data_IF_788550989469
#
_entry.id   IF_788550989469
#
_cell.length_a   1.000
_cell.length_b   1.000
_cell.length_c   1.000
_cell.angle_alpha   90.00
_cell.angle_beta   90.00
_cell.angle_gamma   90.00
#
_symmetry.space_group_name_H-M   'P 1'
#
loop_
_entity.id
_entity.type
_entity.pdbx_description
1 polymer ?
#
# COMPACT_ATOMS: atom_id res chain seq x y z
N UNK A 1 8.13 5.70 10.96
CA UNK A 1 7.18 6.70 11.08
C UNK A 1 7.00 5.83 12.02
N UNK A 2 5.99 5.97 12.97
CA UNK A 2 4.93 5.71 14.32
C UNK A 2 3.55 5.95 13.86
N UNK A 3 2.59 5.06 14.77
CA UNK A 3 1.17 4.54 14.41
C UNK A 3 0.79 4.46 15.50
N UNK A 4 -0.78 4.48 15.55
CA UNK A 4 -0.82 4.57 16.86
C UNK A 4 -2.31 4.41 16.59
N UNK A 5 -3.05 3.29 16.91
CA UNK A 5 -4.69 2.52 16.41
C UNK A 5 -5.26 1.85 17.97
N UNK A 6 -6.27 2.35 18.22
CA UNK A 6 -7.34 1.77 18.94
C UNK A 6 -7.61 0.45 18.69
N UNK A 7 -7.74 0.06 19.73
CA UNK A 7 -8.36 -2.10 20.08
C UNK A 7 -8.88 -1.89 20.70
N UNK A 8 -9.91 -2.61 21.27
CA UNK A 8 -11.06 -3.41 22.05
C UNK A 8 -10.52 -3.79 23.69
N UNK A 9 -11.14 -3.20 24.58
CA UNK A 9 -10.98 -3.03 26.17
C UNK A 9 -9.54 -1.86 26.46
N UNK A 10 -9.83 -0.76 25.99
CA UNK A 10 -9.34 0.24 26.54
C UNK A 10 -7.70 -0.05 26.21
N UNK A 11 -7.48 -0.40 25.09
CA UNK A 11 -5.64 -0.96 24.34
C UNK A 11 -5.36 -0.11 22.88
N UNK A 12 -4.14 -0.20 22.70
CA UNK A 12 -3.85 0.74 21.52
C UNK A 12 -3.00 -0.12 20.87
N UNK A 13 -2.40 -0.24 19.75
CA UNK A 13 -1.43 -1.25 19.11
C UNK A 13 -0.83 0.58 18.62
N UNK A 14 0.68 0.39 19.29
CA UNK A 14 1.76 1.11 19.14
C UNK A 14 2.72 0.46 17.97
N UNK A 15 3.44 1.67 17.06
CA UNK A 15 4.22 0.43 16.17
C UNK A 15 5.29 1.99 15.97
N UNK A 16 6.46 1.45 15.50
CA UNK A 16 7.32 1.91 14.93
C UNK A 16 8.17 1.55 13.29
N UNK A 17 7.91 2.17 12.48
CA UNK A 17 8.43 1.64 11.08
C UNK A 17 9.57 2.63 11.04
N UNK A 18 10.90 1.86 10.82
CA UNK A 18 12.01 2.41 10.44
C UNK A 18 12.87 1.74 9.87
N UNK A 19 13.64 2.16 9.02
CA UNK A 19 14.78 1.56 8.06
C UNK A 19 16.02 1.67 9.35
N UNK A 20 17.21 1.09 8.67
CA UNK A 20 18.07 1.27 9.35
C UNK A 20 18.91 2.49 8.84
N UNK A 21 19.84 2.83 9.66
CA UNK A 21 20.49 2.48 10.56
C UNK A 21 19.37 2.52 11.98
N UNK A 22 18.17 3.36 12.20
CA UNK A 22 17.60 3.96 13.24
C UNK A 22 16.26 3.53 13.50
N UNK A 23 16.43 1.99 13.74
CA UNK A 23 15.73 1.16 14.03
C UNK A 23 16.04 0.69 15.92
N UNK A 24 14.95 1.17 16.67
CA UNK A 24 14.72 0.95 17.87
C UNK A 24 14.75 -0.75 18.04
N UNK A 25 15.81 -0.50 19.42
CA UNK A 25 15.57 -2.07 19.50
C UNK A 25 14.66 -2.99 20.70
N UNK A 26 14.06 -3.94 20.94
CA UNK A 26 13.50 -4.51 21.49
C UNK A 26 13.19 -3.79 23.37
N UNK A 27 13.83 -2.81 23.04
CA UNK A 27 13.69 -2.32 24.78
C UNK A 27 13.05 -1.10 24.69
N UNK A 28 12.02 -0.94 26.03
CA UNK A 28 11.42 0.03 25.94
C UNK A 28 11.26 1.49 26.01
N UNK A 29 13.01 1.73 26.58
CA UNK A 29 13.24 2.80 26.91
C UNK A 29 14.07 3.31 25.33
N UNK A 30 14.45 2.84 24.58
CA UNK A 30 15.33 2.45 23.40
C UNK A 30 13.85 3.05 22.18
N UNK A 31 12.44 2.22 22.15
CA UNK A 31 11.08 2.27 21.56
C UNK A 31 10.81 3.48 21.81
N UNK A 32 10.44 3.76 23.02
CA UNK A 32 9.61 5.47 23.92
C UNK A 32 10.96 6.66 23.15
N UNK A 33 12.40 6.35 23.39
CA UNK A 33 12.78 7.30 22.34
C UNK A 33 13.07 7.75 21.30
N UNK A 34 12.81 6.21 20.54
CA UNK A 34 12.54 6.56 19.22
C UNK A 34 11.47 7.23 18.56
N UNK A 35 10.18 6.99 19.59
CA UNK A 35 8.82 7.48 18.77
C UNK A 35 8.83 9.18 20.06
N UNK A 36 9.61 9.78 20.47
CA UNK A 36 10.26 11.03 21.06
C UNK A 36 10.84 11.84 19.81
N UNK A 37 11.37 11.16 19.41
CA UNK A 37 12.44 11.87 17.90
C UNK A 37 11.84 11.55 17.22
N UNK A 38 10.29 11.33 16.99
CA UNK A 38 9.08 11.81 16.16
C UNK A 38 9.31 12.93 15.37
N UNK A 39 8.60 13.71 14.05
CA UNK A 39 8.72 15.11 14.07
C UNK A 39 7.50 15.20 14.80
N UNK A 40 6.48 14.91 15.40
CA UNK A 40 5.15 15.05 15.96
C UNK A 40 5.53 14.20 17.60
N UNK A 41 5.16 15.10 18.26
CA UNK A 41 5.68 14.53 19.54
C UNK A 41 3.69 13.18 20.27
N UNK A 42 2.82 13.82 19.54
CA UNK A 42 1.36 13.43 19.89
C UNK A 42 1.33 11.46 20.04
N UNK A 43 2.07 11.23 19.69
CA UNK A 43 1.98 9.85 19.66
C UNK A 43 3.36 9.45 21.33
N UNK A 44 4.45 10.02 21.37
CA UNK A 44 5.00 9.95 22.57
C UNK A 44 4.38 10.55 23.82
N UNK A 45 3.87 11.60 24.11
CA UNK A 45 2.78 12.34 24.80
C UNK A 45 1.85 11.04 25.53
N UNK A 46 0.92 10.65 23.84
CA UNK A 46 -0.37 9.43 24.29
C UNK A 46 0.59 8.34 25.14
N UNK A 47 2.22 7.94 25.22
CA UNK A 47 2.17 6.83 25.86
C UNK A 47 3.17 6.25 26.66
N UNK A 48 3.81 7.28 27.18
CA UNK A 48 4.69 7.56 27.85
C UNK A 48 4.08 7.17 28.93
N UNK A 49 3.04 7.44 29.52
CA UNK A 49 2.84 6.95 30.76
C UNK A 49 1.70 6.14 30.90
N UNK A 50 1.73 5.05 29.72
CA UNK A 50 0.91 3.73 29.36
C UNK A 50 1.54 2.55 29.98
N UNK A 51 0.73 1.31 30.12
CA UNK A 51 1.10 0.26 30.60
C UNK A 51 1.40 -0.86 29.47
N UNK A 52 2.74 -1.29 28.84
CA UNK A 52 2.70 -2.34 28.00
C UNK A 52 1.72 -3.13 28.43
N UNK A 53 0.85 -3.81 27.10
CA UNK A 53 0.10 -5.15 27.27
C UNK A 53 0.85 -6.43 27.00
N UNK A 54 1.86 -6.14 26.30
CA UNK A 54 3.20 -7.45 25.70
C UNK A 54 4.30 -6.33 25.69
N UNK A 55 5.52 -7.60 25.41
CA UNK A 55 6.70 -7.41 24.97
C UNK A 55 6.37 -6.26 23.79
N UNK A 56 7.95 -5.83 23.45
CA UNK A 56 7.96 -4.70 21.80
C UNK A 56 8.57 -6.58 21.20
N UNK A 57 7.82 -6.49 20.51
CA UNK A 57 8.23 -7.69 19.41
C UNK A 57 8.55 -6.91 17.90
N UNK A 58 9.72 -7.08 17.29
CA UNK A 58 10.36 -6.19 15.78
C UNK A 58 9.91 -7.68 14.40
N UNK A 59 9.42 -6.91 13.69
CA UNK A 59 8.87 -7.77 12.52
C UNK A 59 9.99 -7.46 11.51
N UNK A 60 10.90 -8.28 10.79
CA UNK A 60 11.07 -7.45 9.29
C UNK A 60 10.80 -7.89 7.80
N UNK A 61 10.21 -7.42 7.51
CA UNK A 61 9.53 -8.05 6.27
C UNK A 61 10.28 -8.22 5.34
N UNK A 62 10.15 -8.89 4.47
CA UNK A 62 11.21 -9.56 3.64
C UNK A 62 11.49 -8.43 1.88
N UNK A 63 10.29 -7.77 2.15
CA UNK A 63 9.92 -6.63 1.16
C UNK A 63 9.23 -6.84 0.58
N UNK A 64 8.76 -6.50 -0.67
CA UNK A 64 7.53 -6.79 -1.56
C UNK A 64 8.14 -7.59 -2.18
N UNK A 65 7.23 -8.75 -2.43
CA UNK A 65 7.44 -10.29 -3.00
C UNK A 65 5.98 -9.90 -4.00
N UNK A 66 6.41 -10.60 -4.99
CA UNK A 66 4.95 -11.35 -6.12
C UNK A 66 5.82 -12.46 -6.52
N UNK A 67 5.04 -13.44 -6.55
CA UNK A 67 5.55 -14.95 -7.32
C UNK A 67 4.30 -15.17 -8.35
N UNK A 68 4.87 -15.23 -9.25
CA UNK A 68 4.24 -15.40 -10.78
C UNK A 68 3.51 -16.85 -11.17
N UNK A 69 2.16 -17.28 -10.10
CA UNK A 69 1.95 -18.51 -10.13
C UNK A 69 1.55 -19.15 -12.04
N UNK A 70 0.26 -17.67 -11.88
CA UNK A 70 -0.19 -17.93 -13.19
C UNK A 70 1.27 -18.16 -14.62
N UNK A 71 1.68 -18.00 -14.36
CA UNK A 71 3.11 -18.17 -15.39
C UNK A 71 3.69 -19.42 -15.49
N UNK A 72 3.35 -20.32 -14.34
CA UNK A 72 3.87 -21.71 -14.70
C UNK A 72 3.71 -22.53 -15.98
N UNK A 73 4.42 -23.03 -16.72
CA UNK A 73 3.60 -24.11 -17.42
C UNK A 73 2.98 -25.06 -17.35
N UNK A 74 3.06 -25.48 -16.02
CA UNK A 74 2.50 -26.73 -15.17
C UNK A 74 2.22 -26.39 -14.15
N UNK A 75 0.76 -26.42 -13.71
CA UNK A 75 0.32 -26.64 -12.45
C UNK A 75 0.26 -27.09 -11.41
N UNK A 76 0.46 -27.39 -10.26
CA UNK A 76 0.88 -29.10 -9.47
C UNK A 76 -1.38 -28.96 -9.28
N UNK A 77 -1.58 -30.16 -9.64
CA UNK A 77 -3.03 -30.41 -9.47
C UNK A 77 -3.32 -30.84 -8.13
N UNK A 78 -4.49 -30.14 -7.78
CA UNK A 78 -4.80 -29.93 -6.45
C UNK A 78 -4.30 -28.61 -5.11
N UNK A 79 -3.73 -28.00 -5.44
CA UNK A 79 -2.80 -26.89 -5.24
C UNK A 79 -3.18 -25.75 -5.60
N UNK A 80 -2.92 -24.70 -4.42
CA UNK A 80 -3.77 -23.23 -4.88
C UNK A 80 -3.06 -22.41 -3.83
N UNK A 81 -2.43 -21.69 -4.08
CA UNK A 81 -1.29 -20.58 -3.47
C UNK A 81 -2.36 -19.29 -3.33
N UNK A 82 -2.14 -18.22 -2.35
CA UNK A 82 -2.97 -17.48 -1.97
C UNK A 82 -2.82 -16.45 -0.74
N UNK A 83 -3.19 -15.14 -0.65
CA UNK A 83 -2.18 -14.36 0.52
C UNK A 83 -1.05 -13.98 -0.20
N UNK A 84 -0.05 -13.91 1.35
CA UNK A 84 0.82 -13.64 1.50
C UNK A 84 1.71 -14.83 0.45
N UNK A 85 1.81 -15.92 0.25
CA UNK A 85 2.20 -17.21 -0.14
C UNK A 85 2.28 -16.47 -1.81
N UNK A 86 1.66 -16.05 -2.44
CA UNK A 86 1.33 -15.44 -3.57
C UNK A 86 1.83 -14.08 -3.46
N UNK A 87 1.83 -12.61 -3.25
CA UNK A 87 1.92 -12.08 -3.61
C UNK A 87 1.64 -11.01 -1.75
N UNK A 88 2.96 -10.54 -1.47
CA UNK A 88 3.22 -9.83 0.14
C UNK A 88 3.69 -8.52 0.06
N UNK A 89 3.35 -7.37 0.44
CA UNK A 89 3.36 -6.11 0.56
C UNK A 89 4.47 -5.52 1.91
N UNK A 90 4.79 -4.82 1.26
CA UNK A 90 5.21 -3.70 2.85
C UNK A 90 4.19 -3.13 3.44
N UNK A 91 3.84 -3.38 4.89
CA UNK A 91 2.86 -3.22 5.23
C UNK A 91 2.45 -1.81 5.71
N UNK A 92 2.77 -0.90 5.05
CA UNK A 92 2.72 0.76 5.25
C UNK A 92 1.33 1.01 4.54
N UNK A 93 0.52 -0.02 3.46
CA UNK A 93 -0.45 0.70 2.85
C UNK A 93 -1.71 -0.33 3.24
N UNK A 94 -1.30 -1.19 3.81
CA UNK A 94 -2.43 -1.59 4.83
C UNK A 94 -3.48 -2.98 3.59
N UNK A 95 -2.75 -2.95 2.82
CA UNK A 95 -3.75 -3.81 1.76
C UNK A 95 -3.95 -5.29 1.61
N UNK A 96 -2.74 -6.02 2.60
CA UNK A 96 -2.48 -7.53 2.69
C UNK A 96 -3.73 -8.56 2.78
N UNK A 97 -4.33 -7.79 4.13
CA UNK A 97 -5.49 -8.11 4.56
C UNK A 97 -6.60 -8.64 3.56
N UNK A 98 -7.08 -7.22 3.20
CA UNK A 98 -8.13 -7.60 1.74
C UNK A 98 -7.40 -8.02 1.32
N UNK A 99 -6.40 -8.48 0.70
CA UNK A 99 -6.12 -8.57 -0.66
C UNK A 99 -6.05 -10.00 -0.85
N UNK A 100 -5.80 -10.61 0.72
CA UNK A 100 -6.36 -12.21 0.86
C UNK A 100 -7.73 -12.53 1.12
N UNK A 101 -8.13 -11.77 1.61
CA UNK A 101 -9.93 -11.89 1.57
C UNK A 101 -10.57 -12.39 0.12
N UNK A 102 -10.08 -10.94 -0.45
CA UNK A 102 -10.40 -10.94 -2.14
C UNK A 102 -10.23 -12.48 -2.85
N UNK A 103 -8.71 -12.70 -2.40
CA UNK A 103 -8.73 -14.02 -3.17
C UNK A 103 -9.21 -15.22 -2.54
N UNK A 104 -9.61 -15.39 -1.25
CA UNK A 104 -10.58 -16.32 -0.48
C UNK A 104 -12.47 -15.97 -1.07
N UNK A 105 -12.73 -14.88 -1.56
CA UNK A 105 -13.66 -14.77 -1.98
C UNK A 105 -13.68 -15.24 -3.68
N UNK A 106 -12.83 -14.93 -4.26
CA UNK A 106 -13.00 -15.65 -5.73
C UNK A 106 -12.22 -17.11 -5.58
N UNK A 107 -11.81 -17.49 -4.76
CA UNK A 107 -11.45 -19.10 -4.58
C UNK A 107 -12.92 -19.85 -4.62
N UNK A 108 -13.70 -19.54 -3.83
CA UNK A 108 -14.92 -19.48 -3.38
C UNK A 108 -15.33 -19.71 -4.79
N UNK A 109 -15.72 -18.14 -5.28
CA UNK A 109 -16.37 -18.55 -6.76
C UNK A 109 -16.17 -19.23 -7.66
N UNK A 110 -14.58 -19.81 -7.93
CA UNK A 110 -14.38 -20.62 -8.91
C UNK A 110 -14.68 -22.03 -8.46
N UNK A 111 -14.74 -22.12 -6.80
CA UNK A 111 -14.99 -23.49 -6.70
C UNK A 111 -16.00 -23.84 -6.30
N UNK A 112 -17.43 -22.66 -7.03
CA UNK A 112 -18.66 -22.58 -7.14
C UNK A 112 -19.31 -23.03 -8.23
N UNK A 113 -17.90 -22.34 -9.61
CA UNK A 113 -18.43 -22.62 -11.42
C UNK A 113 -18.07 -23.92 -11.63
N UNK A 114 -17.26 -24.67 -11.07
CA UNK A 114 -16.44 -26.29 -10.97
C UNK A 114 -17.49 -27.00 -10.59
N UNK A 115 -18.44 -26.68 -9.51
CA UNK A 115 -18.96 -28.16 -8.71
C UNK A 115 -19.43 -29.17 -9.68
N UNK A 116 -19.00 -30.38 -9.05
CA UNK A 116 -19.30 -31.39 -10.21
C UNK A 116 -18.63 -32.19 -11.68
N UNK A 117 -17.52 -30.91 -11.96
CA UNK A 117 -16.85 -31.18 -12.93
C UNK A 117 -15.10 -31.50 -12.65
N UNK A 118 -14.72 -31.97 -13.25
CA UNK A 118 -13.56 -31.91 -13.15
C UNK A 118 -12.13 -30.27 -12.36
N UNK A 119 -11.40 -30.79 -11.37
CA UNK A 119 -10.98 -29.78 -10.91
C UNK A 119 -9.84 -29.68 -11.46
N UNK A 120 -9.16 -30.06 -12.40
CA UNK A 120 -7.73 -30.27 -12.83
C UNK A 120 -7.55 -28.77 -13.65
N UNK A 121 -8.52 -27.80 -13.75
CA UNK A 121 -8.20 -26.82 -14.45
C UNK A 121 -8.34 -25.40 -13.32
N UNK A 122 -9.08 -25.64 -12.42
CA UNK A 122 -8.76 -25.01 -11.00
C UNK A 122 -8.03 -24.48 -11.29
N UNK A 123 -6.46 -24.83 -10.51
CA UNK A 123 -5.64 -24.12 -10.18
C UNK A 123 -5.08 -23.39 -11.74
N UNK A 124 -5.09 -23.08 -12.34
CA UNK A 124 -4.40 -22.97 -13.73
C UNK A 124 -5.77 -21.49 -13.88
N UNK A 125 -6.76 -21.30 -13.86
CA UNK A 125 -7.78 -20.39 -13.85
C UNK A 125 -7.74 -19.54 -12.78
N UNK A 126 -7.95 -20.31 -11.63
CA UNK A 126 -7.82 -19.37 -10.18
C UNK A 126 -6.30 -18.21 -9.95
N UNK A 127 -5.32 -18.84 -10.58
CA UNK A 127 -3.79 -18.11 -10.03
C UNK A 127 -4.20 -17.09 -11.23
N UNK A 128 -4.68 -17.46 -12.58
CA UNK A 128 -4.92 -16.44 -13.78
C UNK A 128 -5.52 -15.26 -13.16
N UNK A 129 -6.52 -15.69 -12.28
CA UNK A 129 -8.31 -14.82 -11.97
C UNK A 129 -7.08 -13.63 -10.46
N UNK A 130 -6.29 -14.47 -9.64
CA UNK A 130 -5.84 -14.05 -8.41
C UNK A 130 -4.88 -12.71 -9.22
N UNK A 131 -3.87 -12.85 -10.25
CA UNK A 131 -3.24 -12.06 -10.30
C UNK A 131 -3.59 -10.55 -11.02
N UNK A 132 -4.51 -10.77 -11.36
CA UNK A 132 -6.05 -9.67 -11.95
C UNK A 132 -5.90 -9.29 -10.86
N UNK A 133 -6.43 -9.40 -9.72
CA UNK A 133 -6.88 -8.92 -7.97
C UNK A 133 -5.55 -8.29 -7.72
N UNK A 134 -4.36 -8.85 -7.67
CA UNK A 134 -3.12 -8.55 -7.44
C UNK A 134 -3.09 -7.68 -7.84
N UNK A 135 -2.50 -7.54 -9.13
CA UNK A 135 -1.80 -6.35 -10.07
C UNK A 135 -2.34 -4.87 -9.17
N UNK A 136 -3.02 -4.35 -9.09
CA UNK A 136 -3.60 -2.78 -8.73
C UNK A 136 -2.62 -2.73 -7.68
N UNK A 137 -3.16 -3.42 -6.03
CA UNK A 137 -2.07 -3.29 -5.25
C UNK A 137 -0.77 -3.51 -5.22
N UNK A 138 -0.44 -4.23 -6.10
CA UNK A 138 1.28 -4.14 -7.02
C UNK A 138 1.99 -3.53 -7.23
N UNK A 139 1.15 -2.85 -8.07
CA UNK A 139 1.49 -1.57 -8.93
C UNK A 139 1.50 -0.24 -7.56
N UNK A 140 0.53 -0.02 -7.25
CA UNK A 140 0.18 0.83 -5.60
C UNK A 140 1.92 0.53 -4.79
N UNK A 141 1.75 -0.54 -4.22
CA UNK A 141 3.11 -0.76 -3.05
C UNK A 141 4.22 -0.55 -3.69
N UNK A 142 4.48 -1.11 -5.36
CA UNK A 142 6.16 -0.90 -5.77
C UNK A 142 6.26 0.26 -6.09
N UNK A 143 5.57 1.43 -6.45
CA UNK A 143 5.96 2.12 -6.87
C UNK A 143 5.91 3.76 -6.33
N UNK A 144 5.26 3.25 -5.04
CA UNK A 144 5.74 4.49 -4.04
C UNK A 144 7.72 3.38 -2.93
N UNK A 145 7.35 2.93 -2.89
CA UNK A 145 8.62 1.92 -2.50
C UNK A 145 10.04 1.99 -3.69
N UNK A 146 9.65 2.18 -4.94
CA UNK A 146 10.58 3.07 -6.02
C UNK A 146 11.39 4.04 -5.89
N UNK A 147 10.90 4.62 -4.87
CA UNK A 147 11.16 6.28 -4.72
C UNK A 147 12.53 6.06 -3.74
N UNK A 148 12.42 5.03 -3.21
CA UNK A 148 13.30 4.59 -2.06
C UNK A 148 14.79 3.93 -2.43
N UNK A 149 16.09 4.97 -2.75
CA UNK A 149 17.32 4.37 -3.63
C UNK A 149 18.04 3.15 -2.67
N UNK A 150 17.63 2.97 -1.44
CA UNK A 150 17.82 1.59 -0.95
C UNK A 150 17.21 0.21 -1.48
N UNK A 151 16.21 0.60 -2.10
CA UNK A 151 15.17 -0.80 -3.34
C UNK A 151 15.71 -0.79 -4.04
N UNK A 152 16.00 -2.74 -4.14
CA UNK A 152 16.85 -3.21 -5.14
C UNK A 152 16.09 -4.41 -5.78
N UNK A 153 16.53 -4.91 -6.47
CA UNK A 153 15.46 -5.68 -7.85
C UNK A 153 14.36 -4.74 -8.29
N UNK A 154 14.39 -3.76 -9.15
CA UNK A 154 13.50 -2.69 -9.93
C UNK A 154 14.82 -2.99 -10.97
N UNK A 155 14.19 -4.16 -12.07
CA UNK A 155 14.83 -4.59 -13.44
C UNK A 155 14.92 -3.40 -14.62
N UNK A 156 14.22 -2.87 -14.47
CA UNK A 156 13.94 -1.39 -15.72
C UNK A 156 13.65 -0.25 -14.96
N UNK A 157 14.28 0.92 -15.74
CA UNK A 157 13.73 2.20 -15.52
C UNK A 157 12.80 2.20 -15.67
N UNK A 158 11.80 3.32 -15.07
CA UNK A 158 10.38 3.35 -15.64
C UNK A 158 10.46 3.93 -17.30
N UNK A 159 8.80 3.40 -18.21
CA UNK A 159 8.90 4.42 -19.32
C UNK A 159 8.28 5.71 -19.00
N UNK A 160 8.37 6.05 -20.28
CA UNK A 160 8.16 7.31 -20.05
C UNK A 160 6.35 7.65 -19.68
N UNK A 161 5.60 6.41 -20.27
CA UNK A 161 3.97 6.43 -19.70
C UNK A 161 4.04 6.16 -18.11
N UNK A 162 5.13 5.56 -17.31
CA UNK A 162 5.25 5.55 -15.52
C UNK A 162 5.66 6.44 -15.15
N UNK A 163 6.70 7.28 -16.05
CA UNK A 163 7.06 8.50 -15.33
C UNK A 163 5.69 9.89 -15.19
N UNK A 164 5.00 9.47 -16.38
CA UNK A 164 4.39 10.63 -16.53
C UNK A 164 2.85 10.63 -15.37
N UNK A 165 2.76 8.86 -15.34
CA UNK A 165 1.90 8.44 -14.31
C UNK A 165 2.19 9.26 -12.92
N UNK A 166 3.70 8.34 -12.60
CA UNK A 166 4.13 8.79 -11.21
C UNK A 166 3.92 10.63 -10.88
N UNK A 167 4.33 11.35 -11.89
CA UNK A 167 4.17 12.93 -11.67
C UNK A 167 2.84 12.93 -11.25
N UNK A 168 1.83 12.76 -12.02
CA UNK A 168 0.66 13.09 -11.83
C UNK A 168 0.08 12.60 -10.66
N UNK A 169 0.50 11.21 -10.09
CA UNK A 169 0.23 10.59 -8.76
C UNK A 169 0.96 12.22 -7.80
N UNK A 170 1.92 12.55 -7.94
CA UNK A 170 2.70 13.28 -6.96
C UNK A 170 1.47 14.51 -7.16
N UNK A 171 1.26 15.30 -8.18
CA UNK A 171 0.32 16.58 -8.09
C UNK A 171 -1.39 15.77 -7.48
N UNK A 172 -1.70 15.01 -7.68
CA UNK A 172 -2.76 14.53 -6.76
C UNK A 172 -2.79 14.15 -5.34
N UNK A 173 -1.75 13.86 -5.22
CA UNK A 173 -0.83 13.69 -3.23
C UNK A 173 -1.10 14.61 -2.87
N UNK A 174 -0.53 15.90 -3.75
CA UNK A 174 0.24 16.86 -3.42
C UNK A 174 -1.45 17.89 -2.70
N UNK A 175 -2.36 17.84 -4.06
CA UNK A 175 -3.81 18.45 -4.29
C UNK A 175 -4.80 17.94 -2.72
N UNK A 176 -4.13 16.88 -2.64
CA UNK A 176 -5.28 16.01 -1.45
C UNK A 176 -5.09 17.28 -0.01
N UNK A 177 -3.62 17.42 0.29
CA UNK A 177 -3.70 18.62 1.39
C UNK A 177 -4.68 20.04 1.43
N UNK A 178 -5.60 19.74 0.33
CA UNK A 178 -5.87 21.19 -0.16
C UNK A 178 -7.81 21.12 -0.63
N UNK A 179 -7.99 20.13 -1.47
CA UNK A 179 -9.11 19.33 -1.83
C UNK A 179 -9.67 18.40 -0.93
N UNK A 180 -10.66 18.18 0.25
CA UNK A 180 -10.97 17.24 1.11
C UNK A 180 -11.65 16.10 -0.44
N UNK A 181 -12.38 16.50 -1.66
CA UNK A 181 -13.07 15.34 -2.57
C UNK A 181 -12.11 14.72 -3.01
N UNK A 182 -10.77 15.19 -3.49
CA UNK A 182 -9.43 14.43 -4.14
C UNK A 182 -8.96 13.54 -2.65
N UNK A 183 -9.08 13.90 -1.46
CA UNK A 183 -8.42 12.92 -0.36
C UNK A 183 -9.72 11.77 -0.12
N UNK A 184 -10.78 12.03 -0.14
CA UNK A 184 -11.80 10.72 -0.44
C UNK A 184 -11.64 10.07 -1.47
N UNK A 185 -11.44 10.56 -2.62
CA UNK A 185 -11.18 9.62 -3.98
C UNK A 185 -10.25 8.92 -3.36
N UNK A 186 -9.14 9.60 -3.41
CA UNK A 186 -7.73 8.99 -3.33
C UNK A 186 -7.94 7.40 -1.76
N UNK A 187 -8.96 7.48 -0.70
CA UNK A 187 -8.69 7.06 0.17
C UNK A 187 -9.58 5.46 -0.18
N UNK A 188 -10.61 5.74 -1.17
CA UNK A 188 -11.67 4.72 -1.59
C UNK A 188 -10.84 4.04 -2.07
N UNK A 189 -9.60 4.27 -2.73
CA UNK A 189 -8.61 3.64 -3.92
C UNK A 189 -8.05 2.99 -2.83
N UNK A 190 -7.21 3.65 -1.89
CA UNK A 190 -6.33 2.64 -1.31
C UNK A 190 -7.13 1.88 -0.37
N UNK A 191 -8.04 2.03 0.30
CA UNK A 191 -9.34 1.11 0.97
C UNK A 191 -9.58 -0.40 0.17
N UNK A 192 -9.57 0.44 -1.15
CA UNK A 192 -10.13 -0.43 -2.39
C UNK A 192 -11.65 -1.00 -2.75
N UNK A 193 -12.17 0.31 -2.20
CA UNK A 193 -13.75 0.73 -2.02
C UNK A 193 -13.66 0.91 -3.39
N UNK A 194 -13.06 1.76 -4.66
CA UNK A 194 -12.88 2.15 -5.60
C UNK A 194 -11.49 1.25 -6.42
N UNK A 195 -11.74 1.37 -7.87
CA UNK A 195 -11.00 0.77 -8.61
C UNK A 195 -9.95 1.99 -8.27
N UNK A 196 -8.76 2.08 -9.21
CA UNK A 196 -7.72 3.01 -9.40
C UNK A 196 -7.77 3.60 -10.41
N UNK A 197 -8.55 3.05 -11.17
CA UNK A 197 -8.91 4.13 -12.25
C UNK A 197 -10.23 5.48 -11.97
N UNK A 198 -10.45 5.22 -10.40
CA UNK A 198 -11.58 6.64 -10.15
C UNK A 198 -10.17 7.88 -10.03
N UNK A 199 -9.46 7.76 -9.92
CA UNK A 199 -8.36 8.92 -9.77
C UNK A 199 -8.01 9.51 -11.17
N UNK A 200 -8.19 9.11 -12.17
CA UNK A 200 -8.13 8.98 -13.80
C UNK A 200 -9.50 9.78 -14.13
N UNK A 201 -10.42 9.72 -13.53
CA UNK A 201 -11.95 10.03 -13.98
C UNK A 201 -11.75 11.50 -14.30
N UNK A 202 -12.49 11.80 -15.22
CA UNK A 202 -12.26 13.61 -15.12
C UNK A 202 -12.55 15.03 -14.79
N UNK A 203 -13.58 14.41 -13.96
CA UNK A 203 -13.35 15.21 -12.26
C UNK A 203 -12.38 15.88 -12.13
N UNK A 204 -11.49 14.08 -11.53
CA UNK A 204 -10.26 14.56 -10.45
C UNK A 204 -9.04 15.45 -11.45
N UNK A 205 -9.20 14.54 -12.61
CA UNK A 205 -8.06 15.69 -14.35
C UNK A 205 -8.43 16.55 -13.67
N UNK A 206 -9.63 17.56 -14.18
CA UNK A 206 -9.40 18.48 -14.30
C UNK A 206 -9.06 18.96 -12.89
N UNK A 207 -9.46 18.76 -11.86
CA UNK A 207 -8.85 19.71 -10.52
C UNK A 207 -7.24 19.85 -10.34
N UNK A 208 -6.60 18.45 -10.42
CA UNK A 208 -5.50 18.34 -11.14
C UNK A 208 -4.73 19.50 -11.87
N UNK A 209 -5.43 20.04 -12.92
CA UNK A 209 -4.52 20.80 -13.93
C UNK A 209 -4.95 21.92 -13.77
N UNK A 210 -6.02 22.44 -12.98
CA UNK A 210 -6.53 23.52 -12.67
C UNK A 210 -5.48 24.00 -11.42
N UNK A 211 -4.70 23.38 -10.75
CA UNK A 211 -3.97 23.53 -9.73
C UNK A 211 -2.83 23.69 -10.23
N UNK A 212 -2.64 23.11 -11.30
CA UNK A 212 -0.97 23.50 -12.16
C UNK A 212 -1.27 24.88 -12.63
N UNK A 213 -2.31 25.18 -13.29
CA UNK A 213 -2.26 26.23 -13.99
C UNK A 213 -2.67 27.01 -13.22
N UNK A 214 -3.33 27.47 -11.84
CA UNK A 214 -3.06 28.38 -10.83
C UNK A 214 -1.95 29.01 -10.18
N UNK A 215 -1.26 27.48 -9.83
CA UNK A 215 0.21 27.87 -9.39
C UNK A 215 0.85 28.51 -10.82
N UNK A 216 0.94 28.24 -11.91
CA UNK A 216 1.70 28.69 -13.28
C UNK A 216 1.21 30.52 -13.47
N UNK A 217 0.03 30.45 -13.08
CA UNK A 217 -0.19 32.12 -13.38
C UNK A 217 0.32 33.16 -11.61
N UNK A 218 0.53 32.46 -10.85
CA UNK A 218 1.01 33.24 -9.71
C UNK A 218 2.39 33.06 -9.72
N UNK A 219 3.04 32.33 -10.06
CA UNK A 219 4.17 31.92 -10.78
C UNK A 219 4.72 33.63 -11.61
N UNK A 220 4.00 33.63 -12.93
CA UNK A 220 3.92 34.94 -13.80
C UNK A 220 3.43 36.18 -12.92
N UNK A 221 2.98 36.05 -12.03
CA UNK A 221 2.72 37.47 -11.47
C UNK A 221 3.87 37.77 -10.43
N UNK A 222 4.63 37.32 -10.19
CA UNK A 222 6.16 37.26 -8.94
C UNK A 222 7.15 37.87 -9.98
N UNK A 223 7.42 38.45 -11.02
CA UNK A 223 8.20 39.55 -11.61
C UNK A 223 7.63 40.88 -11.84
N UNK A 224 7.97 41.74 -10.66
CA UNK A 224 8.22 43.43 -11.00
C UNK A 224 9.07 43.79 -11.96
N UNK A 225 9.07 44.41 -13.08
CA UNK A 225 10.17 45.60 -13.57
C UNK A 225 11.10 46.12 -12.71
#
# INVERSE_FOLDING_TARGET
MGVLYPIENNRWIVGFCATAPNRPSTDETDFLEALRNLPSSHIYKAVKDAKPATPIGIYHPPGNRLRHYEGLKRQPQGFIALGDSVCSFTPIYGQGMTVAALGAVLLKECLEEVKGTDLSKLPAHFQKELAKINAGPWIAATSQDAKYPSVKGISKPPSPIEKAIGWYMDRLIYLTTKEPQVTLVLFDVFHMVKSSGALFQPRILFRVIREILSKKRQAAGRYPD
#
